data_IF_991348358972
#
_entry.id   IF_991348358972
#
_cell.length_a   1.000
_cell.length_b   1.000
_cell.length_c   1.000
_cell.angle_alpha   90.00
_cell.angle_beta   90.00
_cell.angle_gamma   90.00
#
_symmetry.space_group_name_H-M   'P 1'
#
loop_
_entity.id
_entity.type
_entity.pdbx_description
1 polymer ?
#
# COMPACT_ATOMS: atom_id res chain seq x y z
N UNK A 1 56.40 -35.67 -41.48
CA UNK A 1 55.87 -35.73 -40.24
C UNK A 1 55.28 -34.28 -39.70
N UNK A 2 54.65 -34.56 -39.89
CA UNK A 2 53.02 -34.28 -38.25
C UNK A 2 53.67 -33.23 -37.72
N UNK A 3 53.09 -32.06 -37.69
CA UNK A 3 51.56 -31.77 -36.84
C UNK A 3 51.02 -30.45 -36.84
N UNK A 4 50.20 -30.24 -36.93
CA UNK A 4 48.68 -29.36 -37.74
C UNK A 4 48.52 -28.09 -36.67
N UNK A 5 47.88 -27.14 -37.17
CA UNK A 5 47.35 -25.40 -36.12
C UNK A 5 46.58 -26.05 -34.98
N UNK A 6 46.52 -25.12 -34.44
CA UNK A 6 45.06 -24.24 -33.74
C UNK A 6 45.39 -23.56 -32.49
N UNK A 7 45.81 -22.65 -32.33
CA UNK A 7 44.63 -21.64 -31.02
C UNK A 7 43.17 -21.66 -30.96
N UNK A 8 42.59 -21.71 -29.92
CA UNK A 8 41.16 -21.83 -29.99
C UNK A 8 40.81 -20.33 -29.19
N UNK A 9 40.08 -19.67 -30.14
CA UNK A 9 39.05 -18.46 -29.57
C UNK A 9 38.42 -18.68 -28.28
N UNK A 10 39.30 -18.58 -27.52
CA UNK A 10 37.95 -18.77 -25.86
C UNK A 10 36.83 -17.32 -26.06
N UNK A 11 35.73 -17.71 -26.26
CA UNK A 11 34.81 -16.54 -25.87
C UNK A 11 34.61 -17.01 -24.61
N UNK A 12 34.47 -16.11 -23.27
CA UNK A 12 34.68 -16.01 -22.00
C UNK A 12 32.92 -14.95 -22.31
N UNK A 13 31.57 -15.40 -22.46
CA UNK A 13 30.68 -14.85 -21.70
C UNK A 13 30.08 -14.54 -20.55
N UNK A 14 30.68 -13.27 -20.53
CA UNK A 14 29.87 -12.78 -18.97
C UNK A 14 28.82 -13.01 -18.39
N UNK A 15 28.21 -14.28 -17.88
CA UNK A 15 27.25 -14.51 -17.13
C UNK A 15 27.16 -13.06 -16.27
N UNK A 16 26.47 -12.14 -16.07
CA UNK A 16 26.09 -11.49 -15.02
C UNK A 16 25.03 -11.91 -14.36
N UNK A 17 24.99 -12.35 -13.26
CA UNK A 17 24.62 -12.74 -11.81
C UNK A 17 23.49 -11.49 -12.06
N UNK A 18 21.96 -11.17 -12.52
CA UNK A 18 21.24 -10.23 -12.05
C UNK A 18 21.19 -10.91 -10.51
N UNK A 19 21.85 -9.51 -9.38
CA UNK A 19 20.92 -9.89 -8.18
C UNK A 19 19.80 -9.78 -7.77
N UNK A 20 19.01 -11.24 -7.74
CA UNK A 20 17.69 -11.27 -7.54
C UNK A 20 17.57 -10.46 -5.76
N UNK A 21 17.08 -9.35 -5.70
CA UNK A 21 16.73 -8.16 -4.74
C UNK A 21 15.89 -9.29 -4.06
N UNK A 22 16.09 -9.44 -3.07
CA UNK A 22 15.56 -9.54 -1.65
C UNK A 22 14.28 -9.54 -1.66
N UNK A 23 13.37 -10.65 -1.57
CA UNK A 23 12.05 -11.18 -1.72
C UNK A 23 11.47 -10.31 -0.58
N UNK A 24 10.59 -9.47 -0.42
CA UNK A 24 10.41 -8.24 0.86
C UNK A 24 9.88 -9.22 1.78
N UNK A 25 10.51 -9.81 3.06
CA UNK A 25 9.69 -10.29 4.17
C UNK A 25 9.06 -9.52 4.98
N UNK A 26 7.79 -9.98 5.01
CA UNK A 26 7.25 -8.84 6.27
C UNK A 26 7.44 -10.18 7.51
N UNK A 27 7.60 -9.78 8.68
CA UNK A 27 7.74 -10.03 10.03
C UNK A 27 6.19 -9.55 10.42
N UNK A 28 5.10 -10.22 10.38
CA UNK A 28 3.86 -10.03 10.83
C UNK A 28 3.94 -9.66 12.05
N UNK A 29 4.99 -10.67 12.94
CA UNK A 29 4.68 -10.55 14.52
C UNK A 29 5.07 -9.16 15.21
N UNK A 30 5.56 -8.05 14.40
CA UNK A 30 5.85 -6.73 14.83
C UNK A 30 4.71 -6.23 13.93
N UNK A 31 4.15 -6.33 13.08
CA UNK A 31 3.12 -5.67 12.59
C UNK A 31 1.78 -5.87 13.41
N UNK A 32 1.79 -6.54 14.27
CA UNK A 32 0.73 -7.09 14.95
C UNK A 32 0.17 -6.44 16.27
N UNK A 33 1.81 -5.77 16.64
CA UNK A 33 1.71 -4.52 17.47
C UNK A 33 1.57 -3.43 17.43
N UNK A 34 1.50 -3.12 16.28
CA UNK A 34 1.65 -1.59 15.25
C UNK A 34 0.00 -1.29 15.14
N UNK A 35 -0.73 -2.54 15.13
CA UNK A 35 -2.02 -2.32 14.85
C UNK A 35 -2.80 -2.15 16.57
N UNK A 36 -2.11 -1.65 17.13
CA UNK A 36 -3.01 -0.78 18.63
C UNK A 36 -3.36 0.58 18.18
N UNK A 37 -4.66 0.66 17.35
CA UNK A 37 -5.59 1.29 16.86
C UNK A 37 -5.69 2.43 17.91
N UNK A 38 -5.23 3.70 17.86
CA UNK A 38 -5.06 5.21 18.77
C UNK A 38 -6.70 5.90 18.58
N UNK A 39 -6.76 6.09 20.53
CA UNK A 39 -7.62 6.66 21.01
C UNK A 39 -8.60 7.83 20.64
N UNK A 40 -9.58 8.19 19.99
CA UNK A 40 -10.29 9.17 20.24
C UNK A 40 -10.33 10.61 19.14
N UNK A 41 -11.71 10.81 19.13
CA UNK A 41 -13.73 10.88 19.35
C UNK A 41 -14.48 10.98 18.01
N UNK A 42 -15.85 10.21 17.67
CA UNK A 42 -16.50 10.82 17.52
C UNK A 42 -17.70 9.97 17.98
N UNK A 43 -17.97 10.32 19.19
CA UNK A 43 -18.69 9.46 20.08
C UNK A 43 -20.44 10.47 20.13
N UNK A 44 -21.09 10.11 20.93
CA UNK A 44 -22.36 10.94 21.43
C UNK A 44 -22.20 10.68 22.74
N UNK A 45 -21.95 11.71 23.56
CA UNK A 45 -21.68 12.10 24.80
C UNK A 45 -22.00 10.66 26.00
N UNK A 46 -21.05 10.13 26.42
CA UNK A 46 -21.69 8.79 27.53
C UNK A 46 -21.78 7.17 26.72
N UNK A 47 -21.47 6.78 25.79
CA UNK A 47 -21.78 5.68 25.10
C UNK A 47 -19.96 5.60 24.76
N UNK A 48 -20.14 4.54 25.38
CA UNK A 48 -18.43 3.78 24.63
C UNK A 48 -18.63 3.20 23.36
N UNK A 49 -17.82 3.47 22.31
CA UNK A 49 -18.06 3.28 20.75
C UNK A 49 -17.44 1.12 20.66
N UNK A 50 -18.44 0.55 20.08
CA UNK A 50 -17.81 -0.93 20.30
C UNK A 50 -16.63 -0.55 19.38
N UNK A 51 -16.36 -0.04 18.25
CA UNK A 51 -15.53 0.46 17.52
C UNK A 51 -14.73 1.17 17.82
N UNK A 52 -13.00 0.90 17.77
CA UNK A 52 -11.86 1.63 17.69
C UNK A 52 -11.54 2.28 16.62
N UNK A 53 -11.53 3.35 16.69
CA UNK A 53 -11.33 4.49 15.71
C UNK A 53 -9.98 4.63 15.07
N UNK A 54 -10.18 5.00 13.99
CA UNK A 54 -9.12 5.43 12.16
C UNK A 54 -8.61 6.28 13.03
N UNK A 55 -7.18 6.41 13.38
CA UNK A 55 -6.90 7.81 13.02
C UNK A 55 -6.81 8.30 11.56
N UNK A 56 -6.97 9.61 11.50
CA UNK A 56 -6.94 10.54 10.06
C UNK A 56 -5.57 10.40 9.59
N UNK A 57 -5.48 10.24 8.62
CA UNK A 57 -4.12 10.31 7.67
C UNK A 57 -3.45 8.92 7.42
N UNK A 58 -5.16 7.57 7.46
CA UNK A 58 -4.36 6.34 7.90
C UNK A 58 -4.59 5.38 6.51
N UNK A 59 -4.70 4.30 6.83
CA UNK A 59 -4.85 3.06 5.63
C UNK A 59 -5.41 2.43 6.49
N UNK A 60 -6.56 1.45 6.49
CA UNK A 60 -7.69 0.76 6.68
C UNK A 60 -7.25 -0.63 5.80
N UNK A 61 -7.25 -2.03 6.39
CA UNK A 61 -7.64 -3.28 5.67
C UNK A 61 -8.67 -3.92 6.29
N UNK A 62 -9.71 -3.67 5.81
CA UNK A 62 -11.25 -4.28 6.35
C UNK A 62 -11.57 -5.54 6.55
N UNK A 63 -10.40 -6.16 5.46
CA UNK A 63 -10.88 -7.77 5.03
C UNK A 63 -9.94 -8.73 5.66
N UNK A 64 -10.50 -9.65 6.59
CA UNK A 64 -10.33 -10.48 7.21
C UNK A 64 -8.85 -11.74 6.88
N UNK A 65 -9.42 -11.89 4.95
CA UNK A 65 -8.62 -12.48 4.16
C UNK A 65 -7.46 -11.74 3.85
N UNK A 66 -6.92 -10.65 3.48
CA UNK A 66 -6.43 -9.99 3.19
C UNK A 66 -5.18 -9.01 4.50
N UNK A 67 -5.96 -9.33 5.72
CA UNK A 67 -5.53 -8.14 6.74
C UNK A 67 -3.91 -9.10 7.17
N UNK A 68 -3.59 -10.17 7.10
CA UNK A 68 -2.06 -11.08 7.24
C UNK A 68 -1.49 -11.35 6.37
N UNK A 69 -1.73 -10.45 4.89
CA UNK A 69 -1.60 -10.92 3.50
C UNK A 69 -0.38 -9.76 3.16
N UNK A 70 -0.89 -8.75 3.38
CA UNK A 70 -0.77 -7.29 2.80
C UNK A 70 0.39 -6.50 4.10
N UNK A 71 0.82 -5.68 3.65
CA UNK A 71 2.06 -4.75 4.63
C UNK A 71 1.34 -3.26 3.90
N UNK A 72 1.10 -2.47 4.44
CA UNK A 72 1.52 -0.83 4.12
C UNK A 72 2.78 -0.37 4.16
N UNK A 73 4.04 -0.31 3.11
CA UNK A 73 4.87 0.29 3.66
C UNK A 73 5.16 1.53 4.03
N UNK A 74 4.22 2.40 3.15
CA UNK A 74 4.40 3.60 3.70
C UNK A 74 3.12 4.78 3.09
N UNK A 75 3.14 5.75 3.55
CA UNK A 75 1.74 6.94 3.35
C UNK A 75 2.06 7.77 3.06
N UNK A 76 1.59 8.82 1.89
CA UNK A 76 2.17 9.99 1.43
C UNK A 76 0.94 10.77 1.45
N UNK A 77 0.49 12.05 1.23
CA UNK A 77 -0.07 12.71 0.96
C UNK A 77 0.20 14.18 0.47
N UNK A 78 0.13 14.74 -0.63
CA UNK A 78 0.47 16.10 -0.79
C UNK A 78 -0.73 16.97 -2.07
N UNK A 79 -0.49 18.38 -1.28
CA UNK A 79 -1.55 19.16 -2.17
C UNK A 79 -0.43 19.00 -3.48
N UNK A 80 -1.60 19.49 -4.54
CA UNK A 80 -1.14 19.43 -5.77
C UNK A 80 -0.94 21.42 -6.27
N UNK A 81 -0.59 21.71 -7.44
CA UNK A 81 -0.76 23.03 -7.55
C UNK A 81 -1.83 23.87 -8.10
N UNK A 82 -3.06 22.68 -8.21
CA UNK A 82 -4.04 23.32 -7.93
C UNK A 82 -4.86 23.23 -6.89
N UNK A 83 -4.36 23.05 -5.97
CA UNK A 83 -5.25 22.79 -4.22
C UNK A 83 -5.17 21.68 -4.17
N UNK A 84 -5.75 20.70 -4.78
CA UNK A 84 -6.34 19.18 -4.70
C UNK A 84 -5.32 18.48 -3.82
N UNK A 85 -5.71 17.42 -3.40
CA UNK A 85 -4.66 16.49 -2.74
C UNK A 85 -4.37 15.10 -3.21
N UNK A 86 -3.44 14.57 -3.46
CA UNK A 86 -2.85 13.62 -3.77
C UNK A 86 -2.83 12.95 -2.70
N UNK A 87 -3.11 11.45 -2.68
CA UNK A 87 -2.74 10.37 -1.61
C UNK A 87 -2.19 9.22 -2.00
N UNK A 88 -1.43 8.77 -1.36
CA UNK A 88 -0.39 7.90 -2.19
C UNK A 88 -0.28 6.30 -0.70
N UNK A 89 -0.42 5.09 -1.28
CA UNK A 89 -0.14 4.37 -0.22
C UNK A 89 0.80 3.39 -1.15
N UNK A 90 2.38 2.42 -0.44
CA UNK A 90 3.09 1.69 -0.74
C UNK A 90 2.01 0.66 -0.30
N UNK A 91 2.15 -0.36 -0.86
CA UNK A 91 1.22 -1.81 -0.45
C UNK A 91 2.34 -2.91 -1.01
N UNK A 92 2.54 -3.63 0.12
CA UNK A 92 3.68 -4.97 -0.24
C UNK A 92 3.02 -6.30 -0.19
N UNK A 93 2.80 -7.05 -0.85
CA UNK A 93 1.97 -8.55 -1.17
C UNK A 93 2.91 -9.50 0.02
N UNK A 94 2.76 -10.02 1.38
CA UNK A 94 3.61 -10.64 2.21
C UNK A 94 3.60 -12.02 1.87
N UNK A 95 2.92 -12.95 0.53
CA UNK A 95 2.79 -14.00 0.80
C UNK A 95 3.50 -14.49 -0.83
N UNK A 96 3.75 -15.47 -0.97
CA UNK A 96 4.15 -16.63 -2.03
C UNK A 96 3.72 -16.39 -3.58
N UNK A 97 2.07 -16.26 -2.81
CA UNK A 97 1.03 -16.34 -4.34
C UNK A 97 0.44 -15.16 -4.85
N UNK A 98 0.00 -14.14 -6.18
CA UNK A 98 -0.56 -13.54 -6.25
C UNK A 98 -1.75 -12.99 -5.44
N UNK A 99 -2.33 -11.92 -4.78
CA UNK A 99 -3.19 -11.18 -4.45
C UNK A 99 -3.65 -10.16 -5.25
N UNK A 100 -4.98 -10.04 -5.35
CA UNK A 100 -5.79 -9.05 -5.96
C UNK A 100 -6.75 -8.13 -4.50
N UNK A 101 -6.33 -7.30 -4.56
CA UNK A 101 -6.28 -5.89 -3.51
C UNK A 101 -7.55 -5.11 -4.42
N UNK A 102 -8.14 -4.71 -3.31
CA UNK A 102 -8.68 -3.22 -4.10
C UNK A 102 -8.76 -2.00 -2.61
N UNK A 103 -8.49 -0.63 -3.41
CA UNK A 103 -8.54 -0.13 -2.37
C UNK A 103 -9.47 1.47 -3.09
N UNK A 104 -9.85 2.32 -1.56
CA UNK A 104 -10.69 3.59 -2.29
C UNK A 104 -10.34 4.42 -1.27
N UNK A 105 -10.25 5.74 -1.23
CA UNK A 105 -10.13 7.06 0.11
C UNK A 105 -11.63 8.05 -0.19
N UNK A 106 -11.61 7.67 1.37
CA UNK A 106 -12.70 8.94 1.82
C UNK A 106 -12.25 10.01 1.79
N UNK A 107 -12.26 10.99 1.53
CA UNK A 107 -11.38 12.16 1.64
C UNK A 107 -11.93 13.25 3.05
N UNK A 108 -11.49 14.02 4.25
CA UNK A 108 -12.37 14.51 5.21
C UNK A 108 -11.83 16.22 4.83
N UNK A 109 -12.53 17.37 5.51
CA UNK A 109 -12.33 18.35 6.11
C UNK A 109 -12.02 18.68 7.33
N UNK A 110 -11.17 19.56 8.06
CA UNK A 110 -10.70 19.99 9.11
C UNK A 110 -11.83 19.89 10.22
N UNK A 111 -13.10 19.90 9.91
CA UNK A 111 -14.20 19.39 11.33
C UNK A 111 -13.99 17.76 11.11
N UNK A 112 -13.94 16.64 9.98
CA UNK A 112 -13.51 15.54 10.21
C UNK A 112 -14.76 15.14 9.47
N UNK A 113 -15.70 16.03 8.42
CA UNK A 113 -16.81 15.70 7.66
C UNK A 113 -15.88 15.17 6.77
N UNK A 114 -16.99 14.38 6.05
CA UNK A 114 -16.65 13.70 4.47
C UNK A 114 -16.39 14.82 3.74
N UNK A 115 -15.37 15.51 3.22
CA UNK A 115 -15.31 16.69 2.10
C UNK A 115 -15.55 16.40 0.78
N UNK A 116 -15.72 15.11 0.57
CA UNK A 116 -16.76 14.51 -1.18
C UNK A 116 -16.85 13.41 -0.80
N UNK A 117 -17.76 12.99 -1.80
CA UNK A 117 -17.98 11.57 -1.79
C UNK A 117 -16.49 10.93 -1.73
N UNK A 118 -16.90 9.29 -1.54
CA UNK A 118 -16.04 8.29 -1.24
C UNK A 118 -15.58 7.90 -2.60
N UNK A 119 -14.26 7.78 -2.85
CA UNK A 119 -13.41 7.27 -4.32
C UNK A 119 -14.10 5.77 -4.61
N UNK A 120 -14.45 5.44 -5.91
CA UNK A 120 -14.57 4.04 -6.76
C UNK A 120 -13.26 2.92 -5.92
N UNK A 121 -13.77 1.94 -6.16
CA UNK A 121 -12.82 1.01 -5.60
C UNK A 121 -11.99 0.51 -6.88
N UNK A 122 -10.17 0.57 -6.57
CA UNK A 122 -9.44 0.82 -7.66
C UNK A 122 -8.52 -0.78 -7.45
N UNK A 123 -8.48 -1.13 -8.42
CA UNK A 123 -7.79 -2.87 -8.23
C UNK A 123 -6.27 -2.49 -8.41
N UNK A 124 -5.55 -3.56 -7.40
CA UNK A 124 -4.41 -3.35 -7.04
C UNK A 124 -3.95 -4.78 -7.11
N UNK A 125 -3.53 -5.57 -8.17
CA UNK A 125 -2.82 -6.91 -9.04
C UNK A 125 -1.43 -6.76 -8.16
N UNK A 126 -0.87 -7.86 -6.89
CA UNK A 126 -0.38 -7.97 -6.30
C UNK A 126 0.63 -8.95 -6.84
N UNK A 127 1.35 -9.66 -7.55
CA UNK A 127 2.28 -10.49 -7.50
C UNK A 127 2.79 -11.43 -6.22
N UNK A 128 3.18 -11.99 -5.81
CA UNK A 128 4.15 -12.84 -4.80
C UNK A 128 5.08 -12.10 -3.99
N UNK A 129 5.52 -11.55 -3.50
CA UNK A 129 6.62 -11.13 -3.13
C UNK A 129 6.50 -9.42 -3.32
N UNK A 130 5.86 -8.90 -4.00
CA UNK A 130 6.49 -7.45 -4.61
C UNK A 130 5.53 -6.72 -3.90
N UNK A 131 5.74 -5.28 -4.37
CA UNK A 131 5.18 -4.23 -3.74
C UNK A 131 4.25 -3.61 -5.18
N UNK A 132 3.09 -2.94 -5.16
CA UNK A 132 2.16 -2.24 -5.64
C UNK A 132 1.86 -1.14 -5.13
N UNK A 133 1.05 0.50 -6.12
CA UNK A 133 1.13 1.29 -5.21
C UNK A 133 -0.50 2.18 -5.75
N UNK A 134 -1.03 1.81 -4.51
CA UNK A 134 -2.46 2.93 -4.94
C UNK A 134 -2.52 4.35 -4.68
N UNK A 135 -2.75 5.67 -5.56
CA UNK A 135 -3.07 6.73 -5.86
C UNK A 135 -4.58 7.09 -5.94
N UNK A 136 -4.98 8.47 -4.99
CA UNK A 136 -6.26 8.62 -5.36
C UNK A 136 -5.60 10.50 -5.46
N UNK A 137 -6.79 10.57 -6.09
CA UNK A 137 -7.39 12.45 -6.24
C UNK A 137 -7.96 12.96 -5.53
N UNK A 138 -7.84 13.81 -4.76
CA UNK A 138 -9.41 14.48 -4.30
C UNK A 138 -9.57 15.13 -5.81
N UNK A 139 -11.36 15.31 -5.12
CA UNK A 139 -11.94 16.31 -5.98
C UNK A 139 -12.07 17.36 -5.44
N UNK A 140 -12.24 17.96 -4.14
CA UNK A 140 -12.15 19.08 -3.55
C UNK A 140 -10.69 20.17 -3.37
N UNK A 141 -10.83 21.21 -3.35
CA UNK A 141 -9.81 21.87 -3.10
C UNK A 141 -9.13 22.22 -1.92
N UNK A 142 -8.90 23.60 -1.16
CA UNK A 142 -8.28 23.88 0.00
C UNK A 142 -9.20 23.16 1.17
N UNK A 143 -10.61 22.44 0.82
CA UNK A 143 -11.42 22.08 1.86
C UNK A 143 -10.57 20.82 2.54
N UNK A 144 -9.97 20.39 1.91
CA UNK A 144 -9.35 18.47 1.85
C UNK A 144 -8.49 19.10 3.23
N UNK A 145 -8.52 18.41 4.74
CA UNK A 145 -7.51 18.05 5.75
C UNK A 145 -7.27 17.24 5.95
N UNK A 146 -7.73 16.17 5.49
CA UNK A 146 -7.45 14.72 5.81
C UNK A 146 -7.77 13.28 4.81
N UNK A 147 -7.40 12.20 5.29
CA UNK A 147 -7.64 10.87 4.09
C UNK A 147 -8.26 9.40 5.07
N UNK A 148 -8.44 8.62 4.63
CA UNK A 148 -8.63 7.56 5.10
C UNK A 148 -8.61 6.56 3.75
N UNK A 149 -7.75 5.61 3.78
CA UNK A 149 -7.89 4.06 2.44
C UNK A 149 -8.21 3.05 3.29
N UNK A 150 -9.02 3.07 2.79
CA UNK A 150 -9.17 1.94 2.81
C UNK A 150 -9.18 0.26 1.82
N UNK A 151 -9.06 -0.85 2.27
CA UNK A 151 -8.52 -1.96 1.52
C UNK A 151 -9.20 -3.43 2.15
N UNK A 152 -9.57 -3.93 0.94
CA UNK A 152 -10.34 -5.35 0.47
C UNK A 152 -9.81 -6.61 -0.43
N UNK A 153 -10.17 -7.04 -0.25
CA UNK A 153 -9.54 -8.33 -0.99
C UNK A 153 -10.96 -7.58 -2.50
N UNK A 154 -9.64 -8.24 -3.92
CA UNK A 154 -10.74 -7.56 -4.65
C UNK A 154 -11.28 -8.95 -5.20
N UNK A 155 -12.37 -9.20 -5.98
CA UNK A 155 -12.80 -10.62 -6.50
C UNK A 155 -12.68 -10.86 -8.02
#
# INVERSE_FOLDING_TARGET
MKRLLVPAFGLLLLGGCASLDPAPHCDMSRVAGQRDLVAGPAMVEGETSPLKEMPMNSVSITDPNIIRKLYVRSIAARRTGTGTVEVVAQVVNCTDFPLNAEARTQFYANDGAASEPVSAWRRLQLPARTSNTYRELSLGDKTVDGYMIEMREGK
#
